data_IF_763799326360
#
_entry.id   IF_763799326360
#
_cell.length_a   1.000
_cell.length_b   1.000
_cell.length_c   1.000
_cell.angle_alpha   90.00
_cell.angle_beta   90.00
_cell.angle_gamma   90.00
#
_symmetry.space_group_name_H-M   'P 1'
#
loop_
_entity.id
_entity.type
_entity.pdbx_description
1 polymer ?
#
# COMPACT_ATOMS: atom_id res chain seq x y z
N UNK A 1 5.02 -8.38 -19.73
CA UNK A 1 4.88 -9.96 -19.63
C UNK A 1 4.95 -10.05 -18.27
N UNK A 2 4.42 -11.30 -17.64
CA UNK A 2 4.98 -11.64 -16.32
C UNK A 2 5.84 -12.66 -16.00
N UNK A 3 6.84 -12.02 -14.95
CA UNK A 3 7.55 -13.56 -14.74
C UNK A 3 7.17 -14.81 -14.15
N UNK A 4 8.17 -15.60 -14.95
CA UNK A 4 7.71 -16.79 -15.08
C UNK A 4 6.61 -17.66 -15.94
N UNK A 5 6.29 -16.71 -17.10
CA UNK A 5 5.77 -17.03 -17.80
C UNK A 5 6.35 -17.58 -19.04
N UNK A 6 5.74 -17.83 -19.94
CA UNK A 6 6.19 -18.32 -21.70
C UNK A 6 5.59 -17.18 -22.64
N UNK A 7 6.71 -16.44 -22.92
CA UNK A 7 6.16 -15.15 -24.25
C UNK A 7 7.06 -15.34 -25.64
N UNK A 8 6.10 -14.82 -26.33
CA UNK A 8 6.59 -14.84 -28.02
C UNK A 8 7.46 -13.18 -28.41
N UNK A 9 8.67 -13.18 -28.51
CA UNK A 9 9.33 -11.63 -29.03
C UNK A 9 8.96 -11.75 -30.50
N UNK A 10 8.11 -11.21 -30.85
CA UNK A 10 7.25 -10.69 -32.56
C UNK A 10 8.78 -10.67 -33.56
N UNK A 11 8.82 -11.55 -34.38
CA UNK A 11 9.51 -10.78 -35.13
C UNK A 11 9.45 -11.87 -37.05
N UNK A 12 8.96 -10.57 -38.24
CA UNK A 12 8.56 -11.23 -39.35
C UNK A 12 8.93 -10.44 -40.27
N UNK A 13 9.11 -11.29 -41.53
CA UNK A 13 9.66 -9.86 -42.32
C UNK A 13 7.93 -9.79 -43.49
N UNK A 14 8.41 -8.60 -44.08
CA UNK A 14 7.53 -8.14 -45.09
C UNK A 14 8.08 -7.38 -46.71
N UNK A 15 7.27 -7.72 -47.32
CA UNK A 15 6.43 -9.11 -47.35
C UNK A 15 6.55 -10.15 -47.15
N UNK A 16 5.40 -11.05 -46.64
CA UNK A 16 5.53 -12.42 -46.42
C UNK A 16 5.91 -13.38 -47.34
N UNK A 17 7.40 -13.78 -46.97
CA UNK A 17 8.26 -14.70 -47.44
C UNK A 17 8.68 -15.64 -46.93
N UNK A 18 9.51 -16.83 -47.30
CA UNK A 18 9.58 -18.23 -46.79
C UNK A 18 11.18 -17.70 -46.42
N UNK A 19 11.49 -17.76 -44.56
CA UNK A 19 12.68 -17.87 -44.32
C UNK A 19 13.26 -18.68 -43.70
N UNK A 20 12.63 -20.16 -44.59
CA UNK A 20 13.41 -21.03 -44.08
C UNK A 20 14.98 -21.36 -44.60
N UNK A 21 14.92 -20.89 -45.88
CA UNK A 21 16.79 -21.36 -45.89
C UNK A 21 17.29 -19.99 -45.64
N UNK A 22 16.77 -19.21 -44.71
CA UNK A 22 17.82 -18.17 -43.99
C UNK A 22 18.35 -17.78 -42.70
N UNK A 23 19.03 -17.60 -42.68
CA UNK A 23 19.40 -17.72 -41.02
C UNK A 23 19.24 -16.26 -39.87
N UNK A 24 18.22 -16.85 -38.84
CA UNK A 24 17.90 -16.51 -38.05
C UNK A 24 18.47 -16.18 -36.92
N UNK A 25 19.21 -15.15 -36.53
CA UNK A 25 19.81 -14.54 -35.20
C UNK A 25 19.06 -13.84 -34.21
N UNK A 26 18.67 -14.17 -33.29
CA UNK A 26 18.33 -13.28 -32.00
C UNK A 26 19.36 -12.79 -30.91
N UNK A 27 19.62 -12.06 -30.98
CA UNK A 27 21.02 -11.11 -30.05
C UNK A 27 19.73 -10.22 -28.84
N UNK A 28 20.47 -10.33 -27.32
CA UNK A 28 20.08 -9.05 -26.41
C UNK A 28 21.76 -8.61 -26.53
N UNK A 29 22.28 -8.30 -25.96
CA UNK A 29 23.91 -8.46 -25.36
C UNK A 29 24.91 -9.31 -25.98
N UNK A 30 24.26 -10.44 -26.40
CA UNK A 30 24.96 -11.77 -26.84
C UNK A 30 24.23 -12.65 -27.25
N UNK A 31 24.57 -13.67 -28.18
CA UNK A 31 23.68 -14.56 -28.80
C UNK A 31 22.20 -15.29 -28.04
N UNK A 32 21.37 -14.99 -28.08
CA UNK A 32 20.31 -15.50 -27.22
C UNK A 32 19.70 -16.54 -28.20
N UNK A 33 19.61 -16.78 -29.73
CA UNK A 33 19.31 -17.81 -30.31
C UNK A 33 20.00 -17.72 -31.81
N UNK A 34 19.88 -19.27 -32.18
CA UNK A 34 20.60 -19.16 -33.41
C UNK A 34 19.44 -20.15 -34.44
N UNK A 35 19.24 -20.02 -35.70
CA UNK A 35 18.81 -21.26 -36.43
C UNK A 35 19.51 -20.80 -37.67
N UNK A 36 20.20 -21.95 -38.32
CA UNK A 36 21.00 -22.17 -39.22
C UNK A 36 20.73 -23.24 -40.03
N UNK A 37 20.50 -23.29 -41.27
CA UNK A 37 20.35 -25.19 -41.74
C UNK A 37 19.39 -25.90 -41.38
N UNK A 38 18.41 -25.48 -41.28
CA UNK A 38 16.94 -25.91 -41.18
C UNK A 38 16.92 -26.39 -39.61
N UNK A 39 17.98 -26.35 -38.46
CA UNK A 39 18.12 -26.46 -36.97
C UNK A 39 18.27 -25.39 -36.00
N UNK A 40 18.13 -25.48 -35.26
CA UNK A 40 18.29 -24.42 -33.87
C UNK A 40 19.79 -24.54 -33.24
N UNK A 41 20.58 -23.61 -33.46
CA UNK A 41 21.87 -23.85 -33.63
C UNK A 41 23.01 -23.65 -32.23
N UNK A 42 22.22 -23.64 -31.36
CA UNK A 42 22.20 -22.91 -30.15
C UNK A 42 23.82 -23.14 -29.55
N UNK A 43 24.79 -23.80 -29.71
CA UNK A 43 26.33 -24.17 -29.32
C UNK A 43 26.86 -23.31 -28.09
N UNK A 44 26.60 -22.26 -29.15
CA UNK A 44 27.29 -20.66 -28.40
C UNK A 44 26.02 -19.67 -28.08
N UNK A 45 25.88 -20.16 -27.57
CA UNK A 45 24.58 -19.63 -26.63
C UNK A 45 24.58 -19.32 -25.04
N UNK A 46 24.41 -18.14 -24.87
CA UNK A 46 24.36 -17.66 -23.56
C UNK A 46 23.96 -18.39 -22.74
N UNK A 47 24.54 -18.98 -21.32
CA UNK A 47 24.02 -19.22 -20.63
C UNK A 47 22.83 -19.66 -20.17
N UNK A 48 22.46 -18.67 -19.76
CA UNK A 48 21.17 -18.10 -19.10
C UNK A 48 20.00 -18.23 -20.19
N UNK A 49 20.03 -18.29 -21.12
CA UNK A 49 18.67 -18.64 -22.42
C UNK A 49 19.14 -20.26 -22.73
N UNK A 50 20.19 -20.93 -22.11
CA UNK A 50 20.03 -22.55 -22.80
C UNK A 50 18.53 -23.34 -22.07
N UNK A 51 18.16 -24.10 -23.14
CA UNK A 51 16.67 -25.03 -23.27
C UNK A 51 15.86 -23.72 -22.98
N UNK A 52 15.57 -22.47 -23.10
CA UNK A 52 14.50 -21.58 -22.56
C UNK A 52 14.09 -20.85 -23.77
N UNK A 53 14.69 -21.10 -25.29
CA UNK A 53 14.61 -20.53 -26.49
C UNK A 53 14.17 -21.19 -27.59
N UNK A 54 12.93 -20.39 -28.33
CA UNK A 54 12.82 -21.72 -29.25
C UNK A 54 12.52 -20.88 -30.85
N UNK A 55 12.73 -21.00 -31.77
CA UNK A 55 11.32 -20.79 -33.36
C UNK A 55 10.72 -21.79 -33.21
N UNK A 56 9.17 -20.98 -33.92
CA UNK A 56 8.60 -22.30 -34.65
C UNK A 56 8.59 -22.64 -36.08
N UNK A 57 9.69 -23.48 -36.20
CA UNK A 57 9.83 -23.64 -37.68
C UNK A 57 8.97 -23.42 -38.55
N UNK A 58 7.32 -24.24 -38.21
CA UNK A 58 6.50 -23.97 -39.07
C UNK A 58 6.05 -22.14 -39.80
N UNK A 59 6.40 -21.49 -38.94
CA UNK A 59 5.59 -20.13 -39.46
C UNK A 59 7.07 -19.51 -39.96
N UNK A 60 8.44 -19.82 -39.99
CA UNK A 60 9.19 -19.64 -40.78
C UNK A 60 8.49 -19.41 -42.82
N UNK A 61 8.05 -20.14 -42.84
CA UNK A 61 7.45 -20.79 -43.79
C UNK A 61 6.67 -19.32 -44.56
N UNK A 62 5.89 -19.01 -43.20
CA UNK A 62 5.46 -17.64 -43.36
C UNK A 62 5.97 -16.11 -43.56
N UNK A 63 7.08 -16.56 -42.97
CA UNK A 63 8.64 -15.03 -42.78
C UNK A 63 8.37 -14.67 -41.43
N UNK A 64 7.51 -15.57 -40.15
CA UNK A 64 7.57 -15.57 -39.20
C UNK A 64 8.77 -16.11 -38.38
N UNK A 65 9.70 -15.53 -37.99
CA UNK A 65 10.72 -15.66 -37.15
C UNK A 65 11.11 -15.26 -35.69
N UNK A 66 9.46 -15.54 -35.03
CA UNK A 66 9.28 -14.76 -33.47
C UNK A 66 9.93 -15.70 -32.62
N UNK A 67 10.43 -15.60 -31.79
CA UNK A 67 10.88 -16.46 -30.34
C UNK A 67 10.47 -16.99 -29.52
N UNK A 68 10.46 -17.80 -29.21
CA UNK A 68 9.73 -18.37 -27.85
C UNK A 68 10.74 -18.42 -26.65
N UNK A 69 10.86 -17.39 -25.92
CA UNK A 69 11.24 -17.14 -24.35
C UNK A 69 10.17 -18.29 -23.50
N UNK A 70 10.81 -18.65 -22.61
CA UNK A 70 10.44 -19.34 -21.48
C UNK A 70 10.57 -19.39 -20.31
N UNK A 71 9.69 -19.65 -19.32
CA UNK A 71 9.87 -19.01 -17.99
C UNK A 71 10.92 -17.81 -17.52
N UNK A 72 10.43 -16.71 -18.13
CA UNK A 72 10.63 -15.02 -18.07
C UNK A 72 11.41 -14.64 -16.45
N UNK A 73 12.46 -14.00 -17.08
CA UNK A 73 13.05 -14.07 -15.88
C UNK A 73 13.10 -12.03 -15.76
N UNK A 74 13.28 -11.50 -14.22
CA UNK A 74 13.48 -10.06 -14.88
C UNK A 74 15.03 -9.98 -15.12
N UNK A 75 16.27 -10.46 -15.05
CA UNK A 75 17.04 -10.48 -16.17
C UNK A 75 17.02 -10.77 -17.40
N UNK A 76 16.04 -10.99 -18.15
CA UNK A 76 16.08 -10.82 -19.58
C UNK A 76 14.71 -9.83 -20.13
N UNK A 77 14.55 -8.39 -19.14
CA UNK A 77 14.59 -7.52 -19.23
C UNK A 77 15.34 -6.40 -20.28
N UNK A 78 14.96 -5.83 -21.23
CA UNK A 78 15.89 -4.91 -22.34
C UNK A 78 15.75 -5.32 -23.38
N UNK A 79 16.47 -4.75 -24.53
CA UNK A 79 16.32 -4.62 -25.72
C UNK A 79 16.75 -6.11 -26.63
N UNK A 80 16.07 -6.63 -27.45
CA UNK A 80 16.32 -7.46 -28.51
C UNK A 80 16.57 -7.39 -29.83
N UNK A 81 17.23 -7.96 -30.46
CA UNK A 81 17.32 -7.67 -32.13
C UNK A 81 17.38 -9.18 -32.94
N UNK A 82 16.18 -9.19 -33.69
CA UNK A 82 16.12 -10.06 -34.23
C UNK A 82 17.19 -9.67 -35.57
N UNK A 83 17.90 -10.98 -36.30
CA UNK A 83 18.48 -10.19 -37.59
C UNK A 83 18.51 -11.76 -38.75
N UNK A 84 17.62 -10.96 -39.49
CA UNK A 84 17.37 -12.26 -41.00
C UNK A 84 18.45 -12.39 -41.81
N UNK A 85 19.45 -13.25 -42.15
CA UNK A 85 19.99 -12.76 -43.37
C UNK A 85 19.67 -14.12 -43.89
N UNK A 86 19.97 -14.01 -45.39
CA UNK A 86 20.47 -14.89 -46.94
C UNK A 86 21.70 -14.29 -47.55
N UNK A 87 21.78 -15.40 -48.52
CA UNK A 87 23.25 -14.87 -49.40
C UNK A 87 23.28 -13.24 -49.99
N UNK A 88 22.20 -13.09 -50.73
CA UNK A 88 21.31 -11.66 -51.25
C UNK A 88 21.08 -10.66 -50.51
N UNK A 89 20.33 -11.16 -49.40
CA UNK A 89 19.77 -10.04 -49.13
C UNK A 89 19.53 -10.39 -46.88
N UNK A 90 19.45 -9.19 -45.97
CA UNK A 90 19.55 -9.19 -44.55
C UNK A 90 18.68 -7.99 -44.05
N UNK A 91 17.94 -8.15 -42.95
CA UNK A 91 17.08 -7.16 -42.31
C UNK A 91 17.15 -7.01 -41.20
N UNK A 92 16.90 -6.33 -40.26
CA UNK A 92 16.67 -6.25 -38.67
C UNK A 92 15.54 -5.67 -38.26
N UNK A 93 15.31 -6.00 -36.63
CA UNK A 93 14.24 -5.66 -36.46
C UNK A 93 14.77 -5.63 -34.26
N UNK A 94 14.07 -4.73 -33.67
CA UNK A 94 14.36 -4.49 -32.90
C UNK A 94 13.35 -4.88 -31.59
N UNK A 95 13.08 -5.39 -30.90
CA UNK A 95 12.29 -5.60 -29.57
C UNK A 95 12.58 -4.75 -28.42
N UNK A 96 11.75 -4.39 -27.79
CA UNK A 96 11.74 -3.91 -26.01
C UNK A 96 11.12 -4.79 -25.72
N UNK A 97 11.65 -5.49 -24.72
CA UNK A 97 11.12 -6.35 -23.81
C UNK A 97 11.17 -5.88 -22.04
N UNK A 98 9.81 -5.69 -21.67
CA UNK A 98 9.66 -5.38 -20.55
C UNK A 98 9.10 -6.74 -19.46
N UNK A 99 9.71 -6.78 -18.27
CA UNK A 99 8.96 -7.94 -17.64
C UNK A 99 8.50 -7.33 -16.00
N UNK A 100 6.98 -7.95 -15.92
CA UNK A 100 6.44 -7.88 -15.24
C UNK A 100 6.34 -8.12 -13.76
N UNK A 101 6.59 -7.58 -12.96
CA UNK A 101 6.52 -8.34 -11.47
C UNK A 101 5.36 -7.58 -10.62
N UNK A 102 4.42 -8.37 -10.41
CA UNK A 102 3.36 -8.03 -9.60
C UNK A 102 3.74 -7.93 -8.00
N UNK A 103 3.51 -7.51 -7.16
CA UNK A 103 4.60 -6.93 -5.88
C UNK A 103 3.35 -7.58 -4.87
N UNK A 104 3.64 -7.19 -3.58
CA UNK A 104 2.54 -7.71 -2.42
C UNK A 104 1.29 -6.86 -2.28
N UNK A 105 0.50 -7.52 -1.91
CA UNK A 105 -1.10 -6.70 -0.89
C UNK A 105 -0.30 -5.14 -0.42
N UNK A 106 -0.63 -3.95 -0.92
CA UNK A 106 -0.57 -3.22 0.16
C UNK A 106 -0.90 -3.08 1.38
N UNK A 107 0.14 -2.18 2.72
CA UNK A 107 -0.54 -2.28 4.08
C UNK A 107 -0.96 -0.92 4.25
N UNK A 108 -1.66 -0.79 5.38
CA UNK A 108 -2.29 0.42 5.57
C UNK A 108 -1.63 0.46 7.33
N UNK A 109 -1.34 1.57 7.46
CA UNK A 109 -0.79 1.55 8.90
C UNK A 109 -1.36 3.38 9.17
N UNK A 110 -1.48 2.94 10.57
CA UNK A 110 -1.88 4.55 11.39
C UNK A 110 -0.76 4.77 11.86
N UNK A 111 -0.21 5.98 11.23
CA UNK A 111 1.47 7.07 11.68
C UNK A 111 0.98 7.51 12.90
N UNK A 112 -0.58 8.09 13.40
CA UNK A 112 -0.46 8.59 14.36
C UNK A 112 -1.58 9.93 13.86
N UNK A 113 -1.50 11.48 14.67
CA UNK A 113 -2.30 12.33 14.26
C UNK A 113 -1.13 13.37 14.33
N UNK A 114 -1.80 14.33 13.24
CA UNK A 114 -1.55 15.71 13.15
C UNK A 114 -2.35 16.55 14.34
N UNK A 115 -1.58 18.05 13.97
CA UNK A 115 -1.83 19.07 15.58
C UNK A 115 -3.04 19.22 15.37
N UNK A 116 -3.80 18.87 14.16
CA UNK A 116 -5.56 19.33 14.10
C UNK A 116 -6.02 18.28 14.66
N UNK A 117 -5.68 17.04 15.16
CA UNK A 117 -6.73 16.11 15.21
C UNK A 117 -6.74 14.96 14.42
N UNK A 118 -6.10 15.40 13.00
CA UNK A 118 -6.77 14.18 11.45
C UNK A 118 -5.48 12.80 11.96
N UNK A 119 -5.90 12.19 11.13
CA UNK A 119 -5.55 10.49 11.29
C UNK A 119 -4.58 10.60 10.21
N UNK A 120 -3.31 10.53 10.65
CA UNK A 120 -2.55 10.24 9.74
C UNK A 120 -2.01 8.52 9.26
N UNK A 121 -2.91 8.29 7.75
CA UNK A 121 -2.44 6.70 7.24
C UNK A 121 -1.29 6.66 6.25
N UNK A 122 -0.38 5.74 6.73
CA UNK A 122 0.36 5.40 5.52
C UNK A 122 -0.08 4.04 4.46
N UNK A 123 0.34 4.35 3.16
CA UNK A 123 -0.32 2.87 2.25
C UNK A 123 1.36 2.30 2.05
N UNK A 124 1.45 1.42 1.98
CA UNK A 124 3.08 0.42 1.28
C UNK A 124 3.21 -0.58 0.73
N UNK A 125 3.52 -0.60 -0.43
CA UNK A 125 3.40 -1.93 -0.93
C UNK A 125 4.82 -2.08 -1.92
N UNK A 126 5.57 -3.17 -1.93
CA UNK A 126 6.70 -3.86 -1.95
C UNK A 126 6.64 -4.85 -3.56
N UNK A 127 7.88 -5.02 -4.17
CA UNK A 127 8.28 -6.20 -5.10
C UNK A 127 7.59 -6.17 -6.34
N UNK A 128 7.48 -4.56 -7.07
CA UNK A 128 7.14 -3.94 -7.98
C UNK A 128 8.24 -4.59 -9.11
N UNK A 129 8.21 -4.58 -10.19
CA UNK A 129 8.52 -4.45 -11.57
C UNK A 129 7.52 -4.07 -12.66
N UNK A 130 7.46 -3.18 -13.67
CA UNK A 130 8.51 -2.15 -12.98
C UNK A 130 7.97 -0.76 -12.07
N UNK A 131 7.89 -0.07 -11.74
CA UNK A 131 7.02 0.98 -10.76
C UNK A 131 5.62 1.34 -10.69
N UNK A 132 4.77 0.45 -9.97
CA UNK A 132 3.75 0.52 -9.72
C UNK A 132 3.05 2.74 -9.54
N UNK A 133 1.99 2.21 -9.57
CA UNK A 133 1.00 3.22 -9.30
C UNK A 133 0.64 3.27 -8.13
N UNK A 134 0.55 4.02 -7.08
CA UNK A 134 -0.01 3.69 -5.79
C UNK A 134 -1.26 5.47 -5.65
N UNK A 135 -2.47 5.16 -5.20
CA UNK A 135 -3.18 5.89 -4.68
C UNK A 135 -4.33 5.78 -4.14
N UNK A 136 -4.67 6.90 -3.27
CA UNK A 136 -5.75 6.45 -2.38
C UNK A 136 -7.38 7.27 -2.62
N UNK A 137 -7.79 6.27 -2.46
CA UNK A 137 -9.23 7.01 -2.61
C UNK A 137 -10.84 6.67 -1.40
N UNK A 138 -11.83 7.96 -1.17
CA UNK A 138 -12.49 7.96 -0.17
C UNK A 138 -13.64 6.75 -0.83
N UNK A 139 -14.46 6.82 0.42
CA UNK A 139 -15.92 5.82 -0.17
C UNK A 139 -16.24 5.85 -1.10
N UNK A 140 -16.43 7.00 -1.65
CA UNK A 140 -16.73 8.12 -2.96
C UNK A 140 -16.49 7.97 -4.11
N UNK A 141 -15.21 6.53 -4.54
CA UNK A 141 -14.41 7.02 -5.26
C UNK A 141 -13.45 8.08 -5.55
N UNK A 142 -13.32 9.30 -5.03
CA UNK A 142 -12.64 10.50 -5.63
C UNK A 142 -11.14 10.31 -4.66
N UNK A 143 -10.11 10.35 -5.75
CA UNK A 143 -8.65 10.31 -5.10
C UNK A 143 -8.41 11.31 -4.49
N UNK A 144 -7.56 11.02 -3.53
CA UNK A 144 -6.87 11.80 -2.60
C UNK A 144 -5.89 11.91 -2.36
N UNK A 145 -5.13 13.32 -2.47
CA UNK A 145 -4.05 14.07 -2.97
C UNK A 145 -3.04 13.41 -1.90
N UNK A 146 -1.99 12.74 -1.92
CA UNK A 146 -0.80 12.81 -0.98
C UNK A 146 0.08 13.78 -0.36
N UNK A 147 -0.24 13.76 0.92
CA UNK A 147 0.97 15.03 1.22
C UNK A 147 2.40 14.11 1.34
N UNK A 148 3.03 12.96 1.12
CA UNK A 148 4.47 12.78 0.72
C UNK A 148 4.21 11.70 0.08
N UNK A 149 5.22 11.09 -0.99
CA UNK A 149 5.10 9.94 -2.07
C UNK A 149 6.46 9.67 -1.84
N UNK A 150 7.06 8.56 -1.82
CA UNK A 150 8.53 7.66 -1.48
C UNK A 150 8.35 6.09 -2.72
N UNK A 151 9.13 6.52 -3.10
CA UNK A 151 9.12 5.19 -3.97
C UNK A 151 10.70 5.20 -3.82
N UNK A 152 11.07 3.44 -3.38
CA UNK A 152 12.57 2.96 -3.40
C UNK A 152 12.85 2.25 -4.23
N UNK A 153 13.80 1.48 -5.26
CA UNK A 153 14.22 0.42 -5.60
C UNK A 153 15.45 -0.43 -4.89
N UNK A 154 15.00 -1.32 -4.48
CA UNK A 154 15.92 -3.04 -4.13
C UNK A 154 15.89 -3.16 -4.82
N UNK A 155 16.81 -4.75 -4.14
CA UNK A 155 16.94 -6.25 -5.02
C UNK A 155 15.30 -6.77 -5.03
N UNK A 156 14.38 -6.59 -4.62
CA UNK A 156 13.44 -7.11 -4.43
C UNK A 156 12.17 -6.28 -5.69
N UNK A 157 12.49 -5.17 -5.70
CA UNK A 157 11.64 -4.74 -6.73
C UNK A 157 11.89 -3.12 -6.19
N UNK A 158 10.54 -2.60 -7.05
CA UNK A 158 9.65 -1.11 -5.81
C UNK A 158 9.40 -1.43 -4.93
N UNK A 159 9.40 -0.48 -3.94
CA UNK A 159 8.27 0.11 -3.04
C UNK A 159 8.22 0.98 -2.87
N UNK A 160 6.69 1.50 -3.09
CA UNK A 160 6.00 2.77 -3.10
C UNK A 160 5.36 2.72 -1.71
N UNK A 161 5.21 4.15 -1.20
CA UNK A 161 4.82 4.58 0.19
C UNK A 161 4.45 5.99 -0.13
N UNK A 162 2.60 6.00 -0.12
CA UNK A 162 2.12 7.15 0.13
C UNK A 162 1.23 7.46 1.51
N UNK A 163 1.48 8.63 2.06
CA UNK A 163 0.43 9.33 3.41
C UNK A 163 -0.16 10.11 2.95
N UNK A 164 -1.33 10.22 3.68
CA UNK A 164 -2.73 11.00 3.72
C UNK A 164 -2.81 11.39 5.62
N UNK A 165 -3.12 12.53 5.78
CA UNK A 165 -3.82 12.65 6.69
C UNK A 165 -5.37 13.21 6.67
N UNK A 166 -6.46 12.53 7.25
CA UNK A 166 -8.12 12.56 7.18
C UNK A 166 -8.33 12.81 8.44
N UNK A 167 -9.37 13.89 8.38
CA UNK A 167 -10.08 14.35 9.19
C UNK A 167 -11.70 13.94 9.13
N UNK A 168 -12.37 13.26 8.27
CA UNK A 168 -13.42 12.86 8.13
C UNK A 168 -14.28 11.66 6.87
N UNK A 169 -13.85 10.40 7.73
CA UNK A 169 -14.08 9.45 6.12
C UNK A 169 -14.42 8.00 7.04
N UNK A 170 -15.63 7.13 6.75
CA UNK A 170 -15.90 5.78 7.22
C UNK A 170 -15.15 5.17 6.50
N UNK A 171 -14.60 5.04 5.18
CA UNK A 171 -13.82 4.12 4.51
C UNK A 171 -12.85 4.52 3.51
N UNK A 172 -11.50 4.27 3.68
CA UNK A 172 -10.54 4.87 2.85
C UNK A 172 -9.87 3.28 1.93
N UNK A 173 -9.49 3.86 0.70
CA UNK A 173 -8.98 2.44 -0.27
C UNK A 173 -7.66 3.21 -0.68
N UNK A 174 -6.41 2.09 -0.49
CA UNK A 174 -5.01 2.42 -1.03
C UNK A 174 -5.07 0.96 -2.18
N UNK A 175 -4.39 1.87 -3.10
CA UNK A 175 -4.94 1.18 -4.60
C UNK A 175 -3.53 1.24 -5.51
N UNK A 176 -3.19 -0.16 -5.18
CA UNK A 176 -1.44 -0.25 -6.22
C UNK A 176 -1.67 -0.75 -7.54
N UNK A 177 -1.48 0.29 -9.04
CA UNK A 177 -1.62 -0.58 -9.72
C UNK A 177 -0.77 -0.35 -10.82
N UNK A 178 -0.05 -2.01 -11.60
CA UNK A 178 0.27 -1.93 -12.50
C UNK A 178 -0.07 -2.15 -13.90
N UNK A 179 -0.11 -1.08 -15.00
CA UNK A 179 -1.19 -1.98 -16.31
C UNK A 179 -2.65 -2.30 -15.61
N UNK A 180 -2.66 -3.26 -16.08
CA UNK A 180 -3.75 -4.33 -16.04
C UNK A 180 -4.07 -4.62 -14.84
N UNK A 181 -2.91 -4.92 -13.77
CA UNK A 181 -2.79 -5.49 -12.36
C UNK A 181 -3.09 -4.34 -11.25
N UNK A 182 -4.03 -4.74 -10.62
CA UNK A 182 -4.27 -3.69 -9.08
C UNK A 182 -4.65 -4.86 -8.14
N UNK A 183 -4.21 -3.94 -6.88
CA UNK A 183 -3.95 -4.55 -5.73
C UNK A 183 -4.27 -3.51 -4.60
N UNK A 184 -5.64 -3.59 -3.68
CA UNK A 184 -6.34 -2.94 -2.93
C UNK A 184 -6.23 -3.37 -1.67
N UNK A 185 -6.52 -2.21 -0.54
CA UNK A 185 -6.39 -2.27 1.02
C UNK A 185 -7.33 -1.61 1.33
N UNK A 186 -7.70 -1.26 2.37
CA UNK A 186 -9.08 -1.12 3.11
C UNK A 186 -9.08 -0.97 4.15
N UNK A 187 -9.05 0.38 4.95
CA UNK A 187 -9.44 0.60 6.18
C UNK A 187 -10.56 1.61 6.26
N UNK A 188 -11.50 1.24 7.72
CA UNK A 188 -12.60 1.88 8.11
C UNK A 188 -11.94 2.59 9.49
N UNK A 189 -12.56 4.19 8.95
CA UNK A 189 -11.83 4.82 10.65
C UNK A 189 -13.20 5.18 10.63
N UNK A 190 -14.13 4.14 11.88
CA UNK A 190 -14.92 4.41 12.55
C UNK A 190 -14.54 6.22 13.42
N UNK A 191 -15.72 7.23 12.66
CA UNK A 191 -15.78 8.57 13.39
C UNK A 191 -16.35 8.58 14.77
N UNK A 192 -17.19 7.20 14.81
CA UNK A 192 -17.78 6.90 16.23
C UNK A 192 -17.19 6.89 17.38
N UNK A 193 -16.03 6.81 17.33
CA UNK A 193 -14.87 6.00 18.32
C UNK A 193 -14.30 7.37 18.81
N UNK A 194 -14.18 8.42 18.01
CA UNK A 194 -13.88 9.91 18.69
C UNK A 194 -14.86 10.63 19.02
N UNK A 195 -16.30 11.31 18.78
CA UNK A 195 -16.97 11.37 19.52
C UNK A 195 -17.24 10.63 20.25
N UNK A 196 -17.52 9.65 20.96
CA UNK A 196 -17.76 8.75 21.95
C UNK A 196 -16.32 9.33 22.97
N UNK A 197 -15.29 8.92 22.95
CA UNK A 197 -14.11 9.42 23.71
C UNK A 197 -13.96 10.94 24.20
N UNK A 198 -14.23 11.59 23.29
CA UNK A 198 -14.00 13.20 23.74
C UNK A 198 -15.71 13.94 24.21
N UNK A 199 -16.74 13.29 24.20
CA UNK A 199 -17.76 13.68 25.04
C UNK A 199 -17.53 12.74 26.48
N UNK A 200 -17.20 11.84 26.34
CA UNK A 200 -16.83 10.86 27.87
C UNK A 200 -15.47 11.64 28.53
N UNK A 201 -14.97 12.32 27.98
CA UNK A 201 -13.88 13.44 28.73
C UNK A 201 -14.04 14.58 29.06
N UNK A 202 -14.98 15.34 28.37
CA UNK A 202 -15.69 16.38 28.82
C UNK A 202 -16.93 15.85 29.87
N UNK A 203 -17.15 15.16 30.05
CA UNK A 203 -18.49 15.23 30.80
C UNK A 203 -18.18 14.25 32.52
N UNK A 204 -16.62 13.92 32.68
CA UNK A 204 -16.23 13.00 33.30
C UNK A 204 -15.66 14.65 33.63
N UNK A 205 -14.57 15.54 33.10
CA UNK A 205 -14.19 17.01 33.83
C UNK A 205 -15.26 18.05 34.31
N UNK A 206 -16.06 18.14 33.68
CA UNK A 206 -17.67 18.55 34.42
C UNK A 206 -17.49 18.18 35.96
N UNK A 207 -18.05 16.63 35.41
CA UNK A 207 -18.28 16.40 36.93
C UNK A 207 -17.42 16.23 38.16
N UNK A 208 -16.24 16.23 37.81
CA UNK A 208 -14.88 17.03 38.75
C UNK A 208 -15.09 17.89 39.32
N UNK A 209 -15.64 18.77 38.58
CA UNK A 209 -15.78 20.48 38.35
C UNK A 209 -16.75 20.92 39.10
N UNK A 210 -18.13 20.06 38.89
CA UNK A 210 -19.32 20.02 39.91
C UNK A 210 -19.31 19.62 41.22
N UNK A 211 -18.56 18.20 41.62
CA UNK A 211 -18.29 17.16 42.59
C UNK A 211 -17.38 18.36 43.44
N UNK A 212 -16.51 19.04 43.17
CA UNK A 212 -15.68 20.19 43.67
C UNK A 212 -16.06 21.59 44.38
N UNK A 213 -17.11 21.79 43.29
CA UNK A 213 -17.99 22.68 43.70
C UNK A 213 -18.79 22.61 44.72
N UNK A 214 -19.68 21.49 45.13
CA UNK A 214 -20.42 20.73 45.92
C UNK A 214 -20.24 20.41 47.20
N UNK A 215 -18.50 19.99 47.10
CA UNK A 215 -17.67 20.24 48.40
C UNK A 215 -17.24 21.18 48.63
N UNK A 216 -17.00 22.37 48.10
CA UNK A 216 -17.01 23.69 48.83
C UNK A 216 -18.18 24.10 49.28
N UNK A 217 -19.19 23.98 48.60
CA UNK A 217 -20.26 25.00 49.12
C UNK A 217 -20.80 24.01 50.57
N UNK A 218 -20.51 22.65 50.57
CA UNK A 218 -21.06 21.59 51.45
C UNK A 218 -19.49 22.01 52.50
N UNK A 219 -18.61 22.62 52.15
CA UNK A 219 -17.86 22.91 53.47
C UNK A 219 -18.04 24.43 54.02
N UNK A 220 -18.06 25.47 53.17
CA UNK A 220 -18.75 26.95 53.61
C UNK A 220 -20.18 26.63 54.47
N UNK A 221 -21.00 25.71 54.12
CA UNK A 221 -22.08 25.39 54.59
C UNK A 221 -22.04 25.10 56.29
N UNK A 222 -21.02 23.61 56.50
CA UNK A 222 -20.23 23.05 57.63
C UNK A 222 -19.53 24.52 58.42
N UNK A 223 -19.06 25.18 58.08
CA UNK A 223 -18.10 26.05 58.80
C UNK A 223 -19.65 27.55 58.80
N UNK A 224 -20.05 28.06 58.03
CA UNK A 224 -20.81 29.11 58.53
C UNK A 224 -22.00 28.88 59.75
N UNK A 225 -22.51 27.28 59.94
CA UNK A 225 -23.21 26.70 60.68
C UNK A 225 -22.88 25.96 61.69
N UNK A 226 -21.54 25.71 62.08
CA UNK A 226 -20.75 25.21 62.90
C UNK A 226 -20.55 26.37 64.55
N UNK A 227 -21.04 27.46 64.12
CA UNK A 227 -21.49 28.67 65.14
C UNK A 227 -22.80 28.46 65.57
N UNK A 228 -23.62 27.72 64.79
CA UNK A 228 -25.12 27.86 65.06
C UNK A 228 -25.51 26.66 65.70
N UNK A 229 -24.94 25.51 65.11
CA UNK A 229 -24.83 24.14 65.73
C UNK A 229 -24.37 24.28 67.05
N UNK A 230 -23.10 24.67 67.71
CA UNK A 230 -22.69 24.68 68.56
C UNK A 230 -23.48 25.30 69.90
N UNK A 231 -24.31 26.81 69.25
CA UNK A 231 -24.66 27.73 70.02
C UNK A 231 -26.19 26.80 70.74
N UNK A 232 -26.70 25.74 69.43
CA UNK A 232 -27.93 25.08 70.00
C UNK A 232 -27.78 23.97 70.69
N UNK A 233 -26.25 23.44 70.57
CA UNK A 233 -26.02 22.11 71.45
C UNK A 233 -25.84 22.63 73.29
N UNK A 234 -25.39 23.78 73.38
CA UNK A 234 -25.08 24.97 74.72
C UNK A 234 -26.16 25.20 75.00
N UNK A 235 -27.18 25.85 74.11
CA UNK A 235 -28.19 25.99 74.78
C UNK A 235 -29.03 25.02 75.26
N UNK A 236 -29.37 23.81 74.58
CA UNK A 236 -29.50 22.23 74.61
C UNK A 236 -29.16 21.71 76.08
N UNK A 237 -27.71 21.81 75.93
CA UNK A 237 -27.49 21.05 77.37
C UNK A 237 -27.62 22.06 78.63
N UNK A 238 -28.11 23.90 78.44
CA UNK A 238 -28.37 24.25 79.53
C UNK A 238 -30.09 24.07 79.67
N UNK A 239 -30.72 23.96 78.83
CA UNK A 239 -32.76 23.38 79.30
C UNK A 239 -32.05 21.99 79.60
N UNK A 240 -31.35 20.95 79.45
CA UNK A 240 -31.37 19.70 80.17
C UNK A 240 -30.79 19.85 81.57
N UNK A 241 -30.06 21.12 81.72
CA UNK A 241 -29.36 20.92 82.98
C UNK A 241 -30.35 21.45 84.12
N UNK A 242 -31.19 22.76 83.61
CA UNK A 242 -32.28 22.96 84.29
C UNK A 242 -33.90 22.04 84.79
N UNK A 243 -34.14 21.56 83.51
CA UNK A 243 -35.12 20.58 84.01
C UNK A 243 -34.17 19.64 84.69
N UNK A 244 -33.28 19.04 84.78
CA UNK A 244 -32.67 18.20 85.67
C UNK A 244 -32.43 18.94 87.35
N UNK A 245 -32.47 20.34 87.56
CA UNK A 245 -31.98 20.69 88.92
C UNK A 245 -33.62 20.88 89.79
N UNK A 246 -34.79 20.82 88.74
CA UNK A 246 -35.86 21.31 89.15
C UNK A 246 -37.08 20.13 89.85
N UNK A 247 -36.20 18.48 89.93
CA UNK A 247 -36.58 17.18 89.75
C UNK A 247 -35.75 16.60 91.27
N UNK A 248 -34.83 17.74 91.59
CA UNK A 248 -34.21 17.24 93.20
C UNK A 248 -34.88 18.63 94.20
N UNK A 249 -36.25 18.73 94.33
CA UNK A 249 -36.96 19.52 95.40
C UNK A 249 -38.49 19.03 95.63
#
# INVERSE_FOLDING_TARGET
ALAGEDVILPCSVKPNISVVDMRVTWFYSQLVHLYEDHEDRNTDQIQSYRGRTKLNHQELQRGDASLKLSSVQVSDEGRYKCFIQSKSWSDDATVDFIVEVVGCLPVITVDGFDDSGGLRLQCESEGWNPEPDLEWRNSEGISLSSETTDTHRNTDGFSVKHTITIHHSDKIHCRVRLRHHMLEAVIISSSNMFHLWRASAILFSVVVVLSGFAAVLIAVFVHEYRGKILVFELESHVLFISQSTNSVQ
#
